data_IF_039601255050
#
_entry.id   IF_039601255050
#
_cell.length_a   1.000
_cell.length_b   1.000
_cell.length_c   1.000
_cell.angle_alpha   90.00
_cell.angle_beta   90.00
_cell.angle_gamma   90.00
#
_symmetry.space_group_name_H-M   'P 1'
#
loop_
_entity.id
_entity.type
_entity.pdbx_description
1 polymer ?
#
# COMPACT_ATOMS: atom_id res chain seq x y z
N UNK A 1 11.52 -8.89 11.52
CA UNK A 1 10.13 -9.08 11.85
C UNK A 1 9.62 -10.63 12.04
N UNK A 2 8.89 -10.55 13.18
CA UNK A 2 8.54 -12.24 13.51
C UNK A 2 7.28 -12.20 12.32
N UNK A 3 7.16 -12.72 11.15
CA UNK A 3 6.18 -13.07 10.22
C UNK A 3 5.05 -14.42 10.63
N UNK A 4 5.74 -15.13 11.35
CA UNK A 4 4.41 -16.49 11.99
C UNK A 4 3.51 -16.07 13.14
N UNK A 5 2.92 -15.53 12.65
CA UNK A 5 1.36 -15.02 13.34
C UNK A 5 0.31 -15.99 13.60
N UNK A 6 -0.41 -16.62 14.48
CA UNK A 6 -1.36 -16.71 14.38
C UNK A 6 -2.55 -16.19 13.50
N UNK A 7 -3.36 -16.53 13.06
CA UNK A 7 -4.94 -16.70 11.89
C UNK A 7 -6.29 -17.00 12.64
N UNK A 8 -7.00 -16.51 11.52
CA UNK A 8 -8.31 -17.03 12.13
C UNK A 8 -8.60 -18.33 12.25
N UNK A 9 -7.32 -19.18 11.71
CA UNK A 9 -7.70 -20.53 12.12
C UNK A 9 -7.32 -21.36 13.27
N UNK A 10 -6.51 -20.39 13.83
CA UNK A 10 -5.63 -20.74 15.10
C UNK A 10 -5.85 -20.21 16.43
N UNK A 11 -7.55 -19.74 16.45
CA UNK A 11 -8.35 -19.36 17.42
C UNK A 11 -9.39 -19.86 17.25
N UNK A 12 -10.45 -19.68 18.53
CA UNK A 12 -11.69 -20.18 18.55
C UNK A 12 -12.51 -19.27 18.65
N UNK A 13 -13.51 -18.86 17.49
CA UNK A 13 -14.56 -17.71 17.42
C UNK A 13 -15.72 -17.64 17.37
N UNK A 14 -16.22 -19.04 17.40
CA UNK A 14 -17.35 -19.86 17.51
C UNK A 14 -18.36 -18.93 18.34
N UNK A 15 -19.73 -18.54 18.29
CA UNK A 15 -20.59 -17.99 19.15
C UNK A 15 -20.03 -16.67 19.60
N UNK A 16 -18.43 -16.25 19.57
CA UNK A 16 -18.07 -15.02 20.32
C UNK A 16 -17.72 -13.94 19.30
N UNK A 17 -18.37 -12.78 20.08
CA UNK A 17 -17.87 -11.41 19.05
C UNK A 17 -16.70 -11.02 18.99
N UNK A 18 -16.62 -10.84 17.53
CA UNK A 18 -15.26 -10.18 16.65
C UNK A 18 -15.19 -9.09 16.49
N UNK A 19 -14.22 -8.62 16.50
CA UNK A 19 -13.61 -6.97 16.33
C UNK A 19 -13.25 -7.25 14.81
N UNK A 20 -13.66 -7.05 13.95
CA UNK A 20 -12.62 -7.53 12.54
C UNK A 20 -12.05 -5.97 11.99
N UNK A 21 -10.94 -5.40 12.00
CA UNK A 21 -10.44 -4.51 10.98
C UNK A 21 -10.41 -4.89 10.13
N UNK A 22 -11.36 -3.77 8.60
CA UNK A 22 -11.13 -3.93 7.64
C UNK A 22 -9.99 -2.71 6.62
N UNK A 23 -10.24 -3.08 5.70
CA UNK A 23 -9.72 -2.09 4.26
C UNK A 23 -10.76 -1.52 3.77
N UNK A 24 -11.67 -0.55 4.17
CA UNK A 24 -12.56 -0.16 3.51
C UNK A 24 -12.80 1.36 3.22
N UNK A 25 -11.16 1.80 2.76
CA UNK A 25 -11.21 2.95 2.43
C UNK A 25 -10.82 2.73 0.56
N UNK A 26 -12.17 2.80 0.35
CA UNK A 26 -12.74 2.89 -1.34
C UNK A 26 -12.50 4.18 -2.01
N UNK A 27 -11.68 3.92 -3.17
CA UNK A 27 -12.38 5.47 -3.74
C UNK A 27 -13.59 5.35 -4.29
N UNK A 28 -13.52 7.12 -4.28
CA UNK A 28 -15.14 7.44 -4.27
C UNK A 28 -15.25 8.84 -5.70
N UNK A 29 -16.27 8.78 -6.14
CA UNK A 29 -16.52 9.64 -6.94
C UNK A 29 -16.40 11.31 -6.52
N UNK A 30 -15.61 12.52 -6.39
CA UNK A 30 -15.57 13.25 -5.59
C UNK A 30 -17.01 14.43 -5.59
N UNK A 31 -17.67 14.24 -6.57
CA UNK A 31 -19.01 15.20 -6.62
C UNK A 31 -20.00 14.43 -6.10
N UNK A 32 -20.30 12.88 -6.30
CA UNK A 32 -21.67 12.14 -5.71
C UNK A 32 -21.20 11.55 -4.37
N UNK A 33 -19.69 11.06 -4.04
CA UNK A 33 -19.57 9.72 -3.33
C UNK A 33 -19.71 8.87 -3.63
N UNK A 34 -20.02 7.92 -4.56
CA UNK A 34 -20.40 7.02 -5.24
C UNK A 34 -19.40 6.50 -5.13
N UNK A 35 -18.86 5.01 -4.66
CA UNK A 35 -17.83 4.04 -4.91
C UNK A 35 -17.89 4.13 -6.01
N UNK A 36 -16.43 4.38 -6.36
CA UNK A 36 -16.19 3.87 -8.01
C UNK A 36 -15.18 2.14 -7.76
N UNK A 37 -14.72 1.93 -7.07
CA UNK A 37 -13.59 0.63 -7.07
C UNK A 37 -14.63 -0.09 -5.35
N UNK A 38 -14.66 -1.53 -5.42
CA UNK A 38 -15.49 -2.30 -4.52
C UNK A 38 -14.31 -3.39 -4.09
N UNK A 39 -13.06 -3.75 -4.45
CA UNK A 39 -11.89 -4.16 -5.03
C UNK A 39 -11.37 -4.37 -3.75
N UNK A 40 -11.38 -3.22 -2.44
CA UNK A 40 -10.85 -3.33 -1.20
C UNK A 40 -12.46 -4.32 0.26
N UNK A 41 -13.45 -4.16 -0.54
CA UNK A 41 -14.70 -4.73 0.38
C UNK A 41 -14.39 -6.28 -0.46
N UNK A 42 -14.62 -6.31 -1.77
CA UNK A 42 -14.21 -7.72 -1.61
C UNK A 42 -13.07 -8.91 -1.75
N UNK A 43 -11.69 -7.70 -1.47
CA UNK A 43 -10.56 -8.43 -0.78
C UNK A 43 -10.82 -9.01 0.86
N UNK A 44 -11.96 -8.02 1.22
CA UNK A 44 -12.17 -8.50 3.20
C UNK A 44 -13.25 -9.69 3.15
N UNK A 45 -13.91 -10.19 1.83
CA UNK A 45 -14.85 -11.41 2.55
C UNK A 45 -14.71 -12.20 2.74
N UNK A 46 -13.24 -12.94 1.92
CA UNK A 46 -13.06 -14.17 2.53
C UNK A 46 -12.93 -14.41 3.89
N UNK A 47 -12.37 -13.59 4.50
CA UNK A 47 -11.98 -13.30 6.08
C UNK A 47 -13.65 -13.45 6.89
N UNK A 48 -14.69 -12.67 6.21
CA UNK A 48 -15.93 -12.44 6.76
C UNK A 48 -16.89 -13.42 6.65
N UNK A 49 -17.02 -14.12 5.45
CA UNK A 49 -17.37 -15.59 5.77
C UNK A 49 -16.91 -16.21 6.31
N UNK A 50 -15.28 -16.81 6.34
CA UNK A 50 -15.40 -17.77 7.37
C UNK A 50 -15.49 -17.27 8.36
N UNK A 51 -15.35 -16.06 9.33
CA UNK A 51 -16.32 -15.72 10.45
C UNK A 51 -17.77 -16.50 10.97
N UNK A 52 -18.28 -15.53 10.11
CA UNK A 52 -20.25 -16.01 9.94
C UNK A 52 -20.04 -17.09 9.81
N UNK A 53 -19.71 -18.08 8.88
CA UNK A 53 -19.56 -19.31 8.45
C UNK A 53 -18.94 -20.41 10.55
N UNK A 54 -18.12 -19.74 10.70
CA UNK A 54 -18.18 -20.35 12.48
C UNK A 54 -18.82 -19.80 13.71
N UNK A 55 -20.41 -19.04 13.03
CA UNK A 55 -20.93 -18.71 13.64
C UNK A 55 -20.86 -17.37 14.62
N UNK A 56 -19.64 -16.95 14.38
CA UNK A 56 -19.23 -15.44 15.03
C UNK A 56 -20.22 -14.26 14.88
N UNK A 57 -20.20 -13.86 15.62
CA UNK A 57 -20.97 -12.15 15.46
C UNK A 57 -19.95 -11.40 14.92
N UNK A 58 -19.57 -10.55 13.94
CA UNK A 58 -18.54 -9.66 13.45
C UNK A 58 -18.89 -8.31 13.36
N UNK A 59 -18.33 -7.39 14.14
CA UNK A 59 -18.31 -6.29 14.28
C UNK A 59 -17.08 -5.51 13.37
N UNK A 60 -17.41 -5.56 12.50
CA UNK A 60 -16.54 -4.75 11.02
C UNK A 60 -15.74 -3.28 11.50
N UNK A 61 -14.54 -2.70 11.66
CA UNK A 61 -14.52 -1.07 11.14
C UNK A 61 -13.25 -0.78 10.45
N UNK A 62 -13.56 0.37 9.78
CA UNK A 62 -12.91 0.38 9.08
C UNK A 62 -12.53 2.02 9.39
N UNK A 63 -11.46 2.32 8.43
CA UNK A 63 -11.61 4.05 8.46
C UNK A 63 -12.01 4.29 6.52
N UNK A 64 -12.03 5.57 6.30
CA UNK A 64 -12.46 6.26 5.45
C UNK A 64 -12.05 7.41 5.18
N UNK A 65 -10.70 7.71 4.51
CA UNK A 65 -10.49 9.19 3.49
C UNK A 65 -9.46 9.72 4.98
N UNK A 66 -9.22 10.76 4.96
CA UNK A 66 -8.61 11.45 6.27
C UNK A 66 -9.45 12.53 6.97
N UNK A 67 -10.47 12.38 7.54
CA UNK A 67 -11.36 13.12 7.85
C UNK A 67 -10.38 14.26 8.68
N UNK A 68 -11.14 15.15 9.26
CA UNK A 68 -10.30 16.41 10.40
C UNK A 68 -11.45 15.88 11.33
N UNK A 69 -11.86 15.25 12.32
CA UNK A 69 -12.51 15.33 13.35
C UNK A 69 -12.43 16.48 14.11
N UNK A 70 -11.92 17.65 14.33
CA UNK A 70 -11.81 18.75 14.94
C UNK A 70 -12.17 20.29 13.66
N UNK A 71 -12.94 20.97 14.31
CA UNK A 71 -13.44 21.82 13.34
C UNK A 71 -12.65 23.10 13.49
N UNK A 72 -12.06 23.20 14.40
CA UNK A 72 -10.58 24.44 14.40
C UNK A 72 -9.12 23.40 13.72
N UNK A 73 -9.40 22.37 13.70
CA UNK A 73 -8.16 21.91 13.00
C UNK A 73 -8.18 22.14 11.34
N UNK A 74 -9.31 21.97 11.28
CA UNK A 74 -10.05 21.98 9.54
C UNK A 74 -9.70 23.04 9.04
N UNK A 75 -10.22 24.24 9.60
CA UNK A 75 -10.53 25.65 9.14
C UNK A 75 -8.90 25.74 9.50
N UNK A 76 -8.12 25.38 9.79
CA UNK A 76 -6.92 26.00 9.26
C UNK A 76 -5.93 24.78 8.58
N UNK A 77 -6.70 23.87 8.26
CA UNK A 77 -6.10 23.02 6.94
C UNK A 77 -6.58 23.83 5.74
N UNK A 78 -7.87 24.14 5.86
CA UNK A 78 -8.56 24.49 4.63
C UNK A 78 -8.21 26.04 4.18
N UNK A 79 -7.70 26.75 5.48
CA UNK A 79 -7.08 28.24 5.24
C UNK A 79 -5.77 28.06 4.64
N UNK A 80 -4.62 27.05 5.03
CA UNK A 80 -3.83 26.64 4.48
C UNK A 80 -3.62 26.39 3.08
N UNK A 81 -4.46 25.59 2.36
CA UNK A 81 -5.07 25.21 1.07
C UNK A 81 -5.77 26.69 0.57
N UNK A 82 -5.46 27.29 0.62
CA UNK A 82 -5.99 29.12 0.40
C UNK A 82 -7.49 29.54 0.34
N UNK A 83 -8.13 28.98 1.31
CA UNK A 83 -9.55 29.71 1.64
C UNK A 83 -9.74 30.63 2.36
N UNK A 84 -10.64 31.28 2.37
CA UNK A 84 -10.92 31.76 3.33
C UNK A 84 -11.51 31.80 4.52
N UNK A 85 -10.93 32.20 5.65
CA UNK A 85 -11.84 31.66 6.90
C UNK A 85 -13.19 31.91 7.22
N UNK A 86 -12.98 33.03 6.95
CA UNK A 86 -14.73 33.71 6.96
C UNK A 86 -16.13 32.92 5.90
N UNK A 87 -15.69 32.15 5.27
CA UNK A 87 -16.13 31.18 4.56
C UNK A 87 -16.47 29.80 5.12
N UNK A 88 -15.72 29.64 6.14
CA UNK A 88 -15.73 28.26 6.63
C UNK A 88 -15.91 27.57 8.03
N UNK A 89 -17.94 27.85 7.72
CA UNK A 89 -18.47 26.89 8.50
C UNK A 89 -18.71 25.37 9.47
N UNK A 90 -18.93 25.75 10.58
CA UNK A 90 -19.48 24.46 10.95
C UNK A 90 -20.25 23.61 10.24
N UNK A 91 -20.80 24.46 9.55
CA UNK A 91 -22.23 23.01 8.42
C UNK A 91 -21.58 22.79 7.52
N UNK A 92 -20.19 23.51 6.53
CA UNK A 92 -19.24 22.90 5.46
C UNK A 92 -18.37 22.05 6.36
N UNK A 93 -18.11 22.09 7.55
CA UNK A 93 -17.45 21.04 8.21
C UNK A 93 -17.80 19.40 7.79
N UNK A 94 -19.04 19.93 8.78
CA UNK A 94 -20.02 18.68 9.45
C UNK A 94 -20.47 18.04 7.87
N UNK A 95 -20.84 18.60 6.73
CA UNK A 95 -20.78 18.77 5.06
C UNK A 95 -19.91 17.57 4.46
N UNK A 96 -18.54 17.72 4.94
CA UNK A 96 -17.15 16.86 4.60
C UNK A 96 -17.24 15.61 5.21
N UNK A 97 -17.33 15.77 6.85
CA UNK A 97 -17.47 14.15 7.35
C UNK A 97 -18.91 13.23 6.87
N UNK A 98 -19.64 14.04 6.56
CA UNK A 98 -20.57 13.05 6.01
C UNK A 98 -20.24 12.72 4.24
N UNK A 99 -19.54 13.14 3.83
CA UNK A 99 -18.72 13.03 2.43
C UNK A 99 -17.89 11.15 2.82
N UNK A 100 -17.33 11.10 4.19
CA UNK A 100 -16.58 10.07 4.73
C UNK A 100 -17.50 9.16 5.84
N UNK A 101 -18.81 9.58 5.39
CA UNK A 101 -19.54 7.67 6.35
C UNK A 101 -19.08 6.76 5.52
N UNK A 102 -19.35 5.37 6.31
CA UNK A 102 -19.05 4.27 5.58
C UNK A 102 -20.87 3.55 5.37
N UNK A 103 -21.39 4.18 5.63
CA UNK A 103 -23.11 3.66 5.39
C UNK A 103 -22.48 3.16 3.48
N UNK A 104 -22.62 3.91 2.84
CA UNK A 104 -22.57 3.47 1.37
C UNK A 104 -21.73 1.64 1.05
N UNK A 105 -20.52 1.65 1.87
CA UNK A 105 -19.69 0.42 2.30
C UNK A 105 -20.37 -0.55 2.96
N UNK A 106 -20.80 -0.35 3.57
CA UNK A 106 -22.19 -1.34 4.15
C UNK A 106 -23.15 -1.65 3.35
N UNK A 107 -23.99 -1.10 2.72
CA UNK A 107 -24.84 -1.12 1.49
C UNK A 107 -24.40 -1.74 0.54
N UNK A 108 -22.85 -1.84 0.36
CA UNK A 108 -22.34 -2.66 -1.29
C UNK A 108 -21.80 -3.96 -0.46
N UNK A 109 -21.35 -3.85 0.91
CA UNK A 109 -20.63 -5.16 1.75
C UNK A 109 -22.54 -6.18 1.46
N UNK A 110 -23.24 -5.38 1.94
CA UNK A 110 -24.90 -5.89 2.10
C UNK A 110 -24.89 -7.13 0.61
N UNK A 111 -25.14 -6.29 -0.29
CA UNK A 111 -25.01 -6.85 -1.48
C UNK A 111 -24.25 -7.97 -2.10
N UNK A 112 -22.94 -8.22 -1.69
CA UNK A 112 -21.97 -9.10 -1.70
C UNK A 112 -21.99 -9.58 -0.95
N UNK A 113 -21.82 -9.89 0.44
CA UNK A 113 -22.51 -10.82 1.25
C UNK A 113 -24.08 -12.01 0.98
N UNK A 114 -24.81 -10.93 -0.21
CA UNK A 114 -26.40 -11.62 0.08
C UNK A 114 -26.95 -11.65 1.51
N UNK A 115 -27.02 -10.54 2.41
CA UNK A 115 -27.72 -10.48 3.67
C UNK A 115 -27.19 -9.24 4.23
N UNK A 116 -27.81 -9.26 5.49
CA UNK A 116 -27.71 -8.09 6.30
C UNK A 116 -26.52 -6.99 6.88
N UNK A 117 -25.91 -6.21 6.80
CA UNK A 117 -25.21 -5.77 7.17
C UNK A 117 -25.88 -4.49 8.49
N UNK A 118 -25.61 -4.58 9.68
CA UNK A 118 -26.32 -3.36 10.59
C UNK A 118 -25.31 -2.73 10.28
N UNK A 119 -25.64 -1.45 9.92
CA UNK A 119 -24.63 -0.42 10.29
C UNK A 119 -25.25 0.77 11.85
N UNK A 120 -23.93 1.06 12.35
CA UNK A 120 -24.29 1.94 13.27
C UNK A 120 -23.29 3.35 13.05
N UNK A 121 -24.28 4.14 13.26
CA UNK A 121 -24.73 5.96 13.38
C UNK A 121 -22.89 6.24 13.86
N UNK A 122 -22.09 5.73 15.22
CA UNK A 122 -21.31 5.85 15.64
C UNK A 122 -20.14 5.00 16.02
N UNK A 123 -18.88 5.52 16.20
CA UNK A 123 -17.75 4.42 16.42
C UNK A 123 -17.81 3.49 17.48
N UNK A 124 -17.87 4.52 19.00
CA UNK A 124 -17.83 3.84 20.23
C UNK A 124 -19.10 4.32 20.88
N UNK A 125 -19.79 5.14 20.26
CA UNK A 125 -21.07 5.20 20.92
C UNK A 125 -22.50 4.36 21.52
N UNK A 126 -23.33 5.61 21.72
CA UNK A 126 -24.02 4.87 22.50
C UNK A 126 -25.21 3.51 21.17
N UNK A 127 -25.02 4.20 19.78
CA UNK A 127 -25.91 3.23 18.45
C UNK A 127 -24.79 1.74 18.69
N UNK A 128 -23.61 2.69 18.32
CA UNK A 128 -22.83 1.10 18.59
C UNK A 128 -22.52 -0.02 19.25
N UNK A 129 -22.61 0.22 20.36
CA UNK A 129 -22.55 -0.30 21.49
C UNK A 129 -24.32 -1.22 21.81
N UNK A 130 -25.10 -0.30 21.47
CA UNK A 130 -26.58 -1.04 21.55
C UNK A 130 -26.52 -1.92 20.37
N UNK A 131 -26.07 -1.95 19.69
CA UNK A 131 -26.22 -2.55 17.94
C UNK A 131 -25.08 -3.18 18.16
N UNK A 132 -23.93 -3.62 18.80
CA UNK A 132 -22.93 -4.50 19.29
C UNK A 132 -23.65 -5.50 20.43
N UNK A 133 -23.88 -4.92 21.45
CA UNK A 133 -24.66 -6.40 22.05
C UNK A 133 -25.93 -7.01 21.57
N UNK A 134 -26.57 -6.44 20.48
CA UNK A 134 -28.01 -7.12 20.09
C UNK A 134 -26.93 -7.91 19.18
N UNK A 135 -26.30 -8.42 18.53
CA UNK A 135 -25.44 -8.95 17.41
C UNK A 135 -25.33 -9.92 18.00
N UNK A 136 -26.24 -11.13 16.88
CA UNK A 136 -25.98 -12.38 17.07
C UNK A 136 -24.77 -13.40 16.51
N UNK A 137 -24.35 -13.90 16.63
CA UNK A 137 -23.51 -15.12 15.69
C UNK A 137 -24.21 -15.80 14.54
N UNK A 138 -22.95 -15.48 13.54
CA UNK A 138 -23.80 -15.22 12.20
C UNK A 138 -24.30 -14.15 11.37
N UNK A 139 -24.18 -12.48 12.22
CA UNK A 139 -24.52 -11.82 11.90
C UNK A 139 -23.13 -10.72 11.84
N UNK A 140 -23.29 -10.04 11.00
CA UNK A 140 -22.52 -8.58 11.01
C UNK A 140 -23.27 -7.55 10.98
N UNK A 141 -22.40 -6.55 11.96
CA UNK A 141 -22.51 -4.96 11.64
C UNK A 141 -21.24 -4.58 11.04
N UNK A 142 -21.11 -2.89 10.67
CA UNK A 142 -20.30 -2.20 10.30
C UNK A 142 -20.33 -0.60 11.34
N UNK A 143 -19.38 -0.76 12.20
CA UNK A 143 -18.90 0.72 12.87
C UNK A 143 -19.43 1.90 11.47
N UNK A 144 -19.29 3.25 12.15
CA UNK A 144 -19.12 4.24 11.24
C UNK A 144 -17.57 4.46 11.17
N UNK A 145 -17.05 5.47 10.11
CA UNK A 145 -15.51 5.98 10.35
C UNK A 145 -15.02 6.09 11.18
N UNK A 146 -14.22 4.79 11.58
CA UNK A 146 -13.43 5.21 12.70
C UNK A 146 -12.37 6.43 13.03
N UNK A 147 -11.74 6.97 11.77
CA UNK A 147 -11.26 8.13 11.95
C UNK A 147 -11.89 9.31 12.38
N UNK A 148 -13.26 9.81 12.43
CA UNK A 148 -14.11 10.58 13.18
C UNK A 148 -13.82 10.55 14.41
N UNK A 149 -12.98 9.46 15.31
CA UNK A 149 -12.49 9.93 16.61
C UNK A 149 -11.24 10.28 16.74
N UNK A 150 -11.38 11.36 17.63
CA UNK A 150 -9.86 12.28 17.60
C UNK A 150 -9.03 11.22 18.47
N UNK A 151 -8.92 10.05 18.49
CA UNK A 151 -7.99 9.13 19.38
C UNK A 151 -7.48 8.10 18.65
N UNK A 152 -8.21 7.90 17.46
CA UNK A 152 -7.95 6.82 16.22
C UNK A 152 -6.09 7.16 15.46
N UNK A 153 -5.95 8.00 15.54
CA UNK A 153 -5.12 8.43 14.37
C UNK A 153 -3.74 8.58 15.57
N UNK A 154 -4.05 8.76 16.93
CA UNK A 154 -3.02 8.93 18.15
C UNK A 154 -2.98 7.64 19.08
N UNK A 155 -3.61 6.56 18.83
CA UNK A 155 -3.67 5.05 19.34
C UNK A 155 -4.00 5.51 20.37
N UNK A 156 -5.01 6.26 21.02
CA UNK A 156 -5.22 6.45 22.11
C UNK A 156 -6.03 5.35 22.83
N UNK A 157 -5.36 5.03 24.15
CA UNK A 157 -5.74 3.77 25.01
C UNK A 157 -7.21 3.75 25.36
N UNK A 158 -7.89 4.89 25.59
CA UNK A 158 -9.16 4.85 25.95
C UNK A 158 -10.01 4.60 24.89
N UNK A 159 -10.09 5.18 23.77
CA UNK A 159 -10.50 4.57 22.32
C UNK A 159 -10.48 3.07 21.60
N UNK A 160 -9.24 2.82 22.25
CA UNK A 160 -9.18 1.24 21.74
C UNK A 160 -10.03 0.28 23.11
N UNK A 161 -10.06 0.67 24.40
CA UNK A 161 -10.26 -0.07 25.65
C UNK A 161 -11.87 0.18 24.85
N UNK A 162 -12.80 0.96 24.64
CA UNK A 162 -14.27 1.42 24.00
C UNK A 162 -14.57 0.22 22.98
N UNK A 163 -13.38 0.48 22.16
CA UNK A 163 -13.44 -0.49 20.62
C UNK A 163 -13.47 -2.11 21.41
N UNK A 164 -12.45 -2.24 22.32
CA UNK A 164 -12.35 -3.76 22.52
C UNK A 164 -13.22 -4.22 23.08
N UNK A 165 -13.96 -3.57 24.24
CA UNK A 165 -15.09 -3.39 24.94
C UNK A 165 -16.72 -4.46 24.88
N UNK A 166 -16.37 -4.00 22.87
CA UNK A 166 -17.46 -4.58 22.17
C UNK A 166 -17.33 -6.18 22.07
N UNK A 167 -16.26 -6.42 21.90
CA UNK A 167 -15.64 -7.62 21.20
C UNK A 167 -14.83 -8.69 22.37
N UNK A 168 -14.73 -10.05 21.54
CA UNK A 168 -13.80 -10.79 22.62
C UNK A 168 -12.62 -11.84 22.00
N UNK A 169 -12.44 -10.92 20.73
CA UNK A 169 -11.43 -11.60 19.60
C UNK A 169 -11.29 -9.93 18.80
N UNK A 170 -10.10 -9.89 18.28
CA UNK A 170 -9.76 -8.70 17.46
C UNK A 170 -9.16 -9.77 16.11
N UNK A 171 -9.49 -9.54 15.00
CA UNK A 171 -8.96 -10.02 13.82
C UNK A 171 -8.61 -8.87 13.01
N UNK A 172 -6.75 -8.72 12.73
CA UNK A 172 -6.40 -7.75 11.44
C UNK A 172 -6.86 -8.16 10.23
N UNK A 173 -7.25 -7.17 9.46
CA UNK A 173 -7.24 -7.94 7.76
C UNK A 173 -7.53 -6.82 7.07
N UNK A 174 -6.32 -5.60 7.97
CA UNK A 174 -6.35 -4.40 6.98
C UNK A 174 -4.71 -4.41 6.40
N UNK A 175 -4.38 -4.99 5.69
CA UNK A 175 -2.55 -4.77 5.45
C UNK A 175 -2.29 -3.49 4.97
N UNK A 176 -3.10 -2.93 4.39
CA UNK A 176 -2.69 -1.12 4.28
C UNK A 176 -2.49 -0.36 5.05
N UNK A 177 -2.96 -0.91 6.02
CA UNK A 177 -3.29 -0.02 7.75
C UNK A 177 -2.19 -0.20 8.53
N UNK A 178 -1.84 -1.87 8.32
CA UNK A 178 -0.80 -2.19 9.68
C UNK A 178 0.54 -1.42 10.20
N UNK A 179 1.28 -0.77 8.92
CA UNK A 179 1.95 0.47 9.39
C UNK A 179 1.59 1.16 10.44
N UNK A 180 0.70 1.34 10.64
CA UNK A 180 0.20 2.75 11.34
C UNK A 180 -0.25 2.42 13.01
N UNK A 181 0.68 2.73 14.15
CA UNK A 181 -0.22 2.17 15.24
C UNK A 181 -1.03 3.26 15.16
N UNK A 182 -2.46 2.63 15.26
CA UNK A 182 -3.83 3.25 15.27
C UNK A 182 -4.57 2.64 16.60
N UNK A 183 -5.79 3.58 16.99
CA UNK A 183 -6.53 2.53 18.09
C UNK A 183 -6.98 1.27 17.65
N UNK A 184 -7.20 1.51 16.42
CA UNK A 184 -7.78 0.49 15.55
C UNK A 184 -7.51 -0.45 14.96
N UNK A 185 -6.05 -0.30 14.61
CA UNK A 185 -5.29 -1.13 14.19
C UNK A 185 -3.67 -2.37 15.38
N UNK A 186 -3.58 -1.47 16.13
CA UNK A 186 -2.75 -2.04 17.11
C UNK A 186 -3.17 -1.91 18.46
N UNK A 187 -3.80 -0.81 19.04
CA UNK A 187 -4.26 -0.52 20.54
C UNK A 187 -4.87 -1.59 21.13
N UNK A 188 -6.06 -1.63 19.96
CA UNK A 188 -6.90 -2.78 20.25
C UNK A 188 -6.39 -4.29 21.16
N UNK A 189 -5.23 -4.53 20.79
CA UNK A 189 -4.72 -5.85 20.92
C UNK A 189 -3.77 -5.72 22.09
N UNK A 190 -3.51 -4.55 22.91
CA UNK A 190 -3.80 -4.65 24.32
C UNK A 190 -4.54 -5.03 25.35
N UNK A 191 -6.16 -5.03 24.73
CA UNK A 191 -6.80 -5.68 25.49
C UNK A 191 -8.04 -6.77 24.63
N UNK A 192 -7.94 -7.19 23.38
CA UNK A 192 -8.35 -8.45 23.46
C UNK A 192 -6.81 -9.31 22.84
N UNK A 193 -7.75 -11.05 22.69
CA UNK A 193 -6.33 -11.33 21.93
C UNK A 193 -6.49 -10.95 20.18
N UNK A 194 -4.87 -10.89 19.97
CA UNK A 194 -4.74 -10.51 18.41
C UNK A 194 -4.56 -11.23 17.23
N UNK A 195 -4.95 -11.87 16.41
CA UNK A 195 -4.67 -12.44 14.79
C UNK A 195 -5.03 -12.10 13.92
N UNK A 196 -4.35 -12.49 13.05
CA UNK A 196 -4.29 -12.20 11.42
C UNK A 196 -5.66 -12.72 10.99
N UNK A 197 -6.42 -11.43 9.75
CA UNK A 197 -7.11 -12.21 8.70
C UNK A 197 -6.96 -13.14 7.45
N UNK A 198 -7.51 -13.70 6.93
CA UNK A 198 -7.07 -14.28 5.74
C UNK A 198 -6.04 -13.44 4.59
N UNK A 199 -6.54 -11.89 4.95
CA UNK A 199 -5.76 -11.12 3.51
C UNK A 199 -3.92 -10.98 4.19
N UNK A 200 -4.12 -10.31 5.51
CA UNK A 200 -2.85 -9.82 6.08
C UNK A 200 -1.95 -11.38 6.57
N UNK A 201 -2.73 -12.16 6.39
CA UNK A 201 -2.01 -13.44 6.78
C UNK A 201 -1.30 -14.04 5.62
N UNK A 202 -1.54 -13.80 4.14
CA UNK A 202 -1.21 -13.69 2.55
C UNK A 202 -0.55 -12.79 2.56
N UNK A 203 -0.74 -11.64 3.17
CA UNK A 203 0.36 -11.12 2.89
C UNK A 203 2.20 -11.17 3.92
N UNK A 204 1.82 -11.55 4.91
CA UNK A 204 3.04 -11.82 5.46
C UNK A 204 3.53 -13.45 5.30
N UNK A 205 2.76 -14.14 4.83
CA UNK A 205 3.27 -15.23 4.30
C UNK A 205 3.82 -15.07 3.12
N UNK A 206 3.60 -14.85 1.70
CA UNK A 206 4.47 -14.53 0.36
C UNK A 206 5.59 -13.22 0.79
N UNK A 207 5.16 -12.02 1.84
CA UNK A 207 6.27 -10.92 1.42
C UNK A 207 6.92 -11.10 2.34
N UNK A 208 6.86 -11.99 3.52
CA UNK A 208 7.91 -12.57 4.94
C UNK A 208 9.06 -13.79 4.10
N UNK A 209 8.33 -14.57 3.32
CA UNK A 209 8.88 -15.86 3.13
C UNK A 209 9.85 -15.17 1.64
N UNK A 210 9.59 -14.25 0.29
CA UNK A 210 10.51 -13.42 -0.19
C UNK A 210 11.12 -12.75 0.45
N UNK A 211 11.53 -11.94 1.37
CA UNK A 211 12.63 -11.45 1.80
C UNK A 211 13.37 -12.03 2.73
N UNK A 212 12.84 -13.15 3.30
CA UNK A 212 13.30 -13.74 5.01
C UNK A 212 14.19 -15.35 4.20
N UNK A 213 13.34 -16.02 3.61
CA UNK A 213 13.74 -17.21 2.66
C UNK A 213 13.46 -17.10 0.61
N UNK A 214 13.85 -16.64 0.63
CA UNK A 214 13.36 -16.31 -0.97
C UNK A 214 14.06 -17.09 -1.83
N UNK A 215 13.23 -17.98 -3.14
CA UNK A 215 13.66 -19.05 -4.28
C UNK A 215 14.80 -18.02 -4.98
N UNK A 216 15.87 -18.30 -5.24
CA UNK A 216 16.83 -17.62 -5.72
C UNK A 216 16.77 -18.24 -7.16
N UNK A 217 17.80 -17.44 -8.06
CA UNK A 217 18.21 -16.19 -7.64
C UNK A 217 17.25 -15.03 -7.46
N UNK A 218 16.85 -14.34 -6.11
CA UNK A 218 16.12 -12.68 -5.92
C UNK A 218 16.65 -11.76 -6.85
N UNK A 219 15.96 -11.35 -7.67
CA UNK A 219 15.64 -9.91 -8.31
C UNK A 219 15.02 -8.98 -7.49
N UNK A 220 15.29 -7.70 -7.11
CA UNK A 220 14.33 -6.59 -6.70
C UNK A 220 14.50 -5.57 -8.01
N UNK A 221 13.32 -5.24 -8.14
CA UNK A 221 13.11 -4.04 -9.37
C UNK A 221 12.46 -2.59 -8.78
N UNK A 222 13.34 -2.03 -8.74
CA UNK A 222 12.92 -0.30 -7.70
C UNK A 222 12.76 0.79 -8.83
N UNK A 223 12.10 1.33 -9.21
CA UNK A 223 11.24 2.51 -9.65
C UNK A 223 10.80 3.49 -9.29
N UNK A 224 10.26 4.53 -10.05
CA UNK A 224 9.56 5.57 -8.96
C UNK A 224 10.42 7.14 -9.56
N UNK A 225 10.03 8.30 -8.86
CA UNK A 225 10.73 9.51 -8.78
C UNK A 225 11.74 9.58 -8.11
N UNK A 226 11.54 9.47 -6.94
CA UNK A 226 13.29 9.88 -5.75
C UNK A 226 13.34 8.70 -5.42
N UNK A 227 15.00 9.31 -5.21
CA UNK A 227 15.71 8.17 -3.98
C UNK A 227 15.33 8.41 -2.75
N UNK A 228 15.16 9.33 -2.07
CA UNK A 228 14.57 9.99 -1.05
C UNK A 228 13.11 8.63 -0.59
N UNK A 229 12.69 8.16 -1.21
CA UNK A 229 11.62 7.73 -0.71
C UNK A 229 12.18 6.44 -1.13
N UNK A 230 13.10 5.72 -1.39
CA UNK A 230 13.26 4.34 -1.45
C UNK A 230 14.64 4.02 -0.86
N UNK A 231 14.96 4.93 0.16
CA UNK A 231 16.48 4.84 0.70
C UNK A 231 16.64 3.56 1.76
N UNK A 232 15.35 3.48 1.91
CA UNK A 232 15.68 1.75 3.23
C UNK A 232 15.26 0.97 2.76
N UNK A 233 14.24 1.10 1.67
CA UNK A 233 14.15 -0.02 0.47
C UNK A 233 15.37 -0.77 0.09
N UNK A 234 15.81 0.29 -0.76
CA UNK A 234 17.29 0.07 -1.37
C UNK A 234 18.00 -0.49 -0.44
N UNK A 235 18.39 0.13 0.33
CA UNK A 235 19.36 -0.33 2.04
C UNK A 235 19.32 -1.90 2.52
N UNK A 236 17.89 -2.29 2.70
CA UNK A 236 17.29 -3.64 2.94
C UNK A 236 17.63 -4.84 1.98
N UNK A 237 16.84 -4.32 0.76
CA UNK A 237 17.10 -5.14 -0.55
C UNK A 237 18.69 -5.44 -1.42
N UNK A 238 19.63 -4.49 -0.97
CA UNK A 238 21.35 -4.86 -0.78
C UNK A 238 21.80 -5.67 0.06
N UNK A 239 20.88 -6.02 0.93
CA UNK A 239 21.75 -6.81 2.29
C UNK A 239 21.02 -8.54 1.77
N UNK A 240 19.67 -8.78 0.67
CA UNK A 240 18.95 -9.72 0.56
C UNK A 240 18.60 -10.22 -0.96
N UNK A 241 19.12 -9.08 -1.64
CA UNK A 241 18.94 -9.89 -3.26
C UNK A 241 19.91 -10.19 -4.01
N UNK A 242 20.17 -11.04 -5.33
CA UNK A 242 21.30 -11.12 -6.00
C UNK A 242 21.56 -9.89 -6.63
N UNK A 243 20.28 -9.26 -7.32
CA UNK A 243 20.47 -8.58 -8.01
C UNK A 243 19.25 -7.28 -8.02
N UNK A 244 19.60 -6.41 -7.74
CA UNK A 244 18.74 -4.84 -7.71
C UNK A 244 18.60 -4.15 -8.88
N UNK A 245 17.88 -4.10 -9.66
CA UNK A 245 17.46 -3.16 -10.55
C UNK A 245 16.80 -1.62 -10.61
N UNK A 246 17.52 -0.73 -10.75
CA UNK A 246 16.74 0.76 -10.38
C UNK A 246 17.05 1.21 -11.93
N UNK A 247 15.17 1.94 -11.84
CA UNK A 247 14.50 2.76 -12.74
C UNK A 247 13.68 3.60 -12.73
N UNK A 248 13.52 4.32 -12.92
CA UNK A 248 12.56 5.85 -13.16
C UNK A 248 12.94 7.03 -13.09
N UNK A 249 12.68 7.93 -12.43
CA UNK A 249 13.35 9.15 -12.19
C UNK A 249 14.10 9.27 -10.96
N UNK A 250 13.84 8.19 -10.15
CA UNK A 250 15.18 8.26 -9.56
C UNK A 250 17.19 7.81 -9.98
N UNK A 251 16.81 7.33 -11.20
CA UNK A 251 18.18 6.77 -11.74
C UNK A 251 18.95 7.97 -12.13
N UNK A 252 18.18 9.06 -12.76
CA UNK A 252 19.16 10.20 -13.16
C UNK A 252 19.81 10.75 -11.78
N UNK A 253 19.50 10.40 -10.48
CA UNK A 253 20.38 10.80 -9.44
C UNK A 253 21.61 9.72 -9.58
N UNK A 254 21.39 8.84 -9.54
CA UNK A 254 22.58 7.68 -9.59
C UNK A 254 23.29 7.68 -11.06
N UNK A 255 22.85 8.64 -12.14
CA UNK A 255 23.76 8.75 -13.28
C UNK A 255 24.52 10.16 -13.08
N UNK A 256 24.02 10.94 -12.31
CA UNK A 256 24.27 12.42 -12.09
C UNK A 256 25.60 11.86 -11.00
N UNK A 257 25.38 10.95 -10.04
CA UNK A 257 26.41 10.90 -8.99
C UNK A 257 27.47 10.56 -9.33
N UNK A 258 27.59 9.64 -10.74
CA UNK A 258 28.79 8.99 -11.70
C UNK A 258 29.34 10.11 -12.70
N UNK A 259 29.07 11.72 -12.66
CA UNK A 259 29.49 12.34 -13.15
C UNK A 259 28.38 12.56 -14.82
N UNK A 260 27.19 11.43 -14.96
CA UNK A 260 26.47 12.00 -16.11
C UNK A 260 26.21 13.24 -15.96
N UNK A 261 25.76 13.68 -17.35
CA UNK A 261 25.14 14.52 -17.70
C UNK A 261 23.33 14.18 -18.11
N UNK A 262 22.23 14.50 -17.09
CA UNK A 262 21.20 14.06 -16.87
C UNK A 262 19.78 15.57 -17.79
N UNK A 263 20.59 16.66 -18.35
CA UNK A 263 19.59 17.98 -19.01
C UNK A 263 19.06 18.25 -17.65
N UNK A 264 17.50 18.21 -17.76
CA UNK A 264 16.17 18.73 -17.29
C UNK A 264 15.93 17.53 -16.17
N UNK A 265 16.09 16.40 -16.42
CA UNK A 265 15.66 14.95 -15.82
C UNK A 265 15.74 15.46 -14.06
N UNK A 266 14.52 14.51 -13.52
CA UNK A 266 14.38 14.67 -12.26
C UNK A 266 15.86 14.49 -11.38
N UNK A 267 16.05 15.11 -10.17
CA UNK A 267 17.45 14.99 -9.39
C UNK A 267 17.04 15.85 -8.40
N UNK A 268 17.84 14.91 -7.29
CA UNK A 268 17.96 14.94 -5.83
C UNK A 268 19.73 14.61 -5.93
N UNK A 269 19.79 16.08 -5.74
CA UNK A 269 21.34 16.70 -5.97
C UNK A 269 22.05 16.52 -4.38
N UNK A 270 21.53 16.18 -3.18
CA UNK A 270 21.51 16.25 -1.89
C UNK A 270 21.70 14.50 -1.48
N UNK A 271 21.33 13.53 -2.97
CA UNK A 271 21.44 12.04 -2.47
C UNK A 271 22.38 11.60 -3.48
N UNK A 272 22.92 12.73 -4.37
CA UNK A 272 24.20 11.80 -5.07
C UNK A 272 25.22 11.06 -4.35
N UNK A 273 25.82 11.65 -3.24
CA UNK A 273 26.80 11.12 -2.25
C UNK A 273 25.90 9.59 -1.90
N UNK A 274 24.54 9.70 -1.45
CA UNK A 274 23.94 8.09 -1.14
C UNK A 274 24.25 7.45 -2.21
N UNK A 275 23.76 7.80 -3.26
CA UNK A 275 23.66 7.05 -4.50
C UNK A 275 25.20 6.24 -4.91
N UNK A 276 26.11 6.45 -4.63
CA UNK A 276 27.48 6.18 -4.89
C UNK A 276 27.64 5.66 -3.79
N UNK A 277 27.38 5.49 -2.47
CA UNK A 277 27.87 4.52 -1.32
C UNK A 277 26.64 3.67 -1.82
N UNK A 278 25.40 3.86 -1.93
CA UNK A 278 24.41 2.38 -2.38
C UNK A 278 25.39 1.34 -3.75
N UNK A 279 26.06 2.13 -4.99
CA UNK A 279 26.92 1.45 -5.88
C UNK A 279 28.17 0.80 -5.06
N UNK A 280 28.91 1.55 -4.63
CA UNK A 280 30.03 0.52 -3.47
C UNK A 280 29.74 -0.37 -2.75
N UNK A 281 28.22 -0.31 -2.20
CA UNK A 281 27.83 -1.25 -0.97
C UNK A 281 27.67 -2.52 -1.77
N UNK A 282 26.92 -2.59 -2.80
CA UNK A 282 26.39 -3.22 -3.67
C UNK A 282 27.56 -4.18 -4.29
N UNK A 283 28.86 -3.37 -4.75
CA UNK A 283 29.75 -4.03 -5.29
C UNK A 283 30.92 -4.87 -3.84
N UNK A 284 30.61 -4.11 -2.86
CA UNK A 284 30.88 -4.72 -1.71
C UNK A 284 30.40 -6.49 -1.19
N UNK A 285 28.98 -6.41 -1.61
CA UNK A 285 28.22 -7.60 -1.33
C UNK A 285 27.87 -8.31 -2.29
N UNK A 286 28.28 -8.29 -3.48
CA UNK A 286 28.69 -8.81 -4.72
C UNK A 286 27.26 -8.96 -5.27
N UNK A 287 26.04 -7.82 -4.88
CA UNK A 287 25.05 -7.83 -5.87
C UNK A 287 25.49 -7.44 -6.88
N UNK A 288 24.67 -7.53 -7.92
CA UNK A 288 24.85 -7.04 -9.58
C UNK A 288 23.39 -5.73 -8.92
N UNK A 289 23.89 -4.75 -8.94
CA UNK A 289 23.17 -3.45 -9.12
C UNK A 289 22.93 -3.13 -10.65
N UNK A 290 21.89 -3.21 -11.48
CA UNK A 290 21.88 -2.32 -12.61
C UNK A 290 21.34 -1.09 -12.67
N UNK A 291 21.58 -0.50 -13.36
CA UNK A 291 20.98 0.94 -14.05
C UNK A 291 20.89 0.93 -14.72
N UNK A 292 20.22 2.42 -15.58
CA UNK A 292 19.59 2.32 -17.07
C UNK A 292 20.96 2.87 -17.61
N UNK A 293 20.84 2.35 -19.15
CA UNK A 293 22.27 2.68 -20.07
C UNK A 293 21.47 3.41 -21.27
N UNK A 294 19.93 3.22 -21.01
CA UNK A 294 19.67 4.65 -22.27
C UNK A 294 18.04 5.08 -21.64
N UNK A 295 17.95 5.74 -22.26
CA UNK A 295 16.73 6.38 -21.86
C UNK A 295 15.96 7.20 -22.55
N UNK A 296 14.76 7.27 -23.02
CA UNK A 296 13.95 7.69 -23.56
C UNK A 296 13.74 8.95 -23.00
N UNK A 297 13.92 10.10 -23.82
CA UNK A 297 14.40 11.54 -23.36
C UNK A 297 13.21 12.57 -23.98
N UNK A 298 12.62 13.57 -23.48
CA UNK A 298 11.80 14.63 -24.13
C UNK A 298 11.92 15.56 -23.75
N UNK A 299 11.53 17.07 -24.41
CA UNK A 299 11.80 17.87 -24.16
C UNK A 299 10.77 18.57 -22.87
N UNK A 300 9.88 18.42 -23.60
CA UNK A 300 8.45 18.65 -21.93
C UNK A 300 8.23 17.61 -21.33
N UNK A 301 7.48 17.86 -20.61
CA UNK A 301 6.36 16.97 -19.43
C UNK A 301 5.14 17.17 -20.47
N UNK A 302 5.09 16.15 -21.24
CA UNK A 302 3.86 16.16 -22.08
C UNK A 302 3.46 14.84 -22.63
N UNK A 303 1.87 14.60 -22.50
CA UNK A 303 2.01 12.83 -23.29
C UNK A 303 2.25 12.85 -24.86
N UNK A 304 2.14 13.98 -25.37
CA UNK A 304 2.13 14.13 -27.36
C UNK A 304 3.84 14.64 -27.35
N UNK A 305 4.37 14.76 -26.20
CA UNK A 305 6.53 15.12 -26.58
C UNK A 305 6.69 13.96 -27.27
N UNK A 306 7.59 14.54 -28.26
CA UNK A 306 8.32 13.73 -29.02
C UNK A 306 9.29 12.58 -28.67
N UNK A 307 9.45 10.78 -28.45
CA UNK A 307 10.46 10.59 -27.46
C UNK A 307 11.74 10.32 -28.44
N UNK A 308 13.04 10.85 -27.84
CA UNK A 308 13.90 10.66 -28.25
C UNK A 308 14.70 9.36 -27.32
N UNK A 309 15.09 8.35 -28.13
CA UNK A 309 16.47 7.47 -27.45
C UNK A 309 17.90 8.24 -27.62
N UNK A 310 18.38 8.70 -26.21
CA UNK A 310 19.32 9.05 -25.52
C UNK A 310 19.95 7.83 -24.97
N UNK A 311 21.73 7.78 -24.64
CA UNK A 311 22.64 7.75 -23.95
C UNK A 311 22.25 8.29 -22.18
N UNK A 312 21.82 7.16 -21.49
CA UNK A 312 21.31 7.62 -20.16
C UNK A 312 22.61 8.55 -19.20
N UNK A 313 23.79 8.51 -19.94
CA UNK A 313 24.74 9.39 -19.34
C UNK A 313 24.86 10.75 -19.84
N UNK A 314 24.61 10.97 -20.99
CA UNK A 314 24.94 11.97 -21.65
C UNK A 314 23.66 12.79 -22.55
N UNK A 315 22.33 13.18 -21.61
CA UNK A 315 20.96 13.28 -21.75
C UNK A 315 20.74 15.13 -22.55
N UNK A 316 20.28 15.45 -23.58
CA UNK A 316 20.90 16.66 -23.60
C UNK A 316 20.60 18.11 -22.84
N UNK A 317 20.94 18.96 -22.32
CA UNK A 317 20.66 19.92 -21.72
C UNK A 317 19.50 20.43 -21.82
N UNK A 318 18.15 20.23 -22.60
CA UNK A 318 17.07 20.82 -23.28
C UNK A 318 15.96 19.84 -22.76
N UNK A 319 16.50 18.37 -22.42
CA UNK A 319 15.56 17.07 -22.60
C UNK A 319 15.38 17.28 -21.10
N UNK A 320 14.69 15.74 -21.21
CA UNK A 320 14.60 14.89 -19.38
C UNK A 320 14.02 13.64 -20.00
N UNK A 321 14.40 13.13 -18.55
CA UNK A 321 14.68 11.26 -18.97
C UNK A 321 13.17 10.98 -18.72
N UNK A 322 12.04 10.23 -19.72
CA UNK A 322 10.97 10.22 -18.88
C UNK A 322 10.60 8.66 -18.87
N UNK A 323 11.32 7.94 -19.39
CA UNK A 323 11.33 6.39 -19.95
C UNK A 323 12.54 5.90 -19.30
N UNK A 324 13.20 4.03 -19.25
CA UNK A 324 14.12 3.54 -19.77
C UNK A 324 14.00 3.16 -21.15
N UNK A 325 15.20 3.09 -21.96
CA UNK A 325 15.32 2.85 -23.42
C UNK A 325 15.41 1.37 -23.71
N UNK A 326 15.46 1.17 -24.93
CA UNK A 326 15.36 -0.38 -25.28
C UNK A 326 16.35 -0.86 -25.26
N UNK A 327 17.80 -0.58 -24.94
CA UNK A 327 19.10 -1.45 -24.13
C UNK A 327 18.79 -1.65 -22.75
N UNK A 328 18.64 -0.54 -22.48
CA UNK A 328 17.89 -1.02 -21.00
C UNK A 328 16.86 -1.76 -20.12
N UNK A 329 15.93 -1.48 -20.93
CA UNK A 329 14.88 -2.75 -21.46
C UNK A 329 15.30 -4.33 -21.59
N UNK A 330 16.21 -4.30 -22.36
CA UNK A 330 16.85 -6.09 -22.90
C UNK A 330 17.83 -6.32 -21.50
N UNK A 331 18.44 -5.13 -20.82
CA UNK A 331 19.68 -6.06 -19.78
C UNK A 331 18.58 -6.07 -18.91
N UNK A 332 17.45 -5.05 -18.59
CA UNK A 332 16.88 -5.70 -17.31
C UNK A 332 15.41 -6.58 -17.42
N UNK A 333 14.82 -6.43 -18.08
CA UNK A 333 14.61 -8.13 -18.72
C UNK A 333 15.30 -9.31 -18.73
N UNK A 334 16.57 -9.35 -19.28
CA UNK A 334 17.18 -10.48 -19.17
C UNK A 334 18.11 -10.91 -17.37
N UNK A 335 18.16 -9.77 -16.81
CA UNK A 335 18.02 -10.31 -15.73
C UNK A 335 17.04 -10.54 -14.63
N UNK A 336 15.77 -10.73 -15.05
CA UNK A 336 14.41 -11.15 -14.24
C UNK A 336 14.86 -12.79 -15.23
N UNK A 337 15.12 -13.30 -16.29
CA UNK A 337 15.30 -14.36 -16.34
C UNK A 337 16.05 -15.71 -15.80
N UNK A 338 15.01 -16.86 -15.65
CA UNK A 338 15.64 -17.96 -14.59
C UNK A 338 15.80 -17.38 -13.23
N UNK A 339 15.14 -16.16 -12.57
CA UNK A 339 14.74 -15.52 -10.80
C UNK A 339 13.61 -16.79 -10.49
N UNK A 340 14.35 -16.90 -9.26
CA UNK A 340 13.41 -18.10 -8.37
C UNK A 340 12.41 -16.88 -7.61
N UNK A 341 12.42 -15.41 -7.67
CA UNK A 341 11.64 -14.67 -6.67
C UNK A 341 12.42 -13.05 -7.10
N UNK A 342 11.09 -12.86 -7.44
CA UNK A 342 11.37 -11.17 -8.08
C UNK A 342 10.10 -10.09 -7.49
N UNK A 343 10.89 -9.19 -6.72
CA UNK A 343 9.88 -8.14 -6.44
C UNK A 343 10.29 -6.80 -6.61
N UNK A 344 8.83 -6.52 -7.65
CA UNK A 344 8.82 -5.08 -8.01
C UNK A 344 7.97 -4.24 -7.40
N UNK A 345 8.91 -2.67 -6.97
CA UNK A 345 8.21 -1.76 -6.34
C UNK A 345 8.57 -0.26 -7.25
N UNK A 346 8.17 0.38 -7.80
CA UNK A 346 7.61 1.77 -8.47
C UNK A 346 8.18 1.63 -9.89
N UNK A 347 7.46 2.16 -10.83
CA UNK A 347 7.44 2.32 -12.24
C UNK A 347 8.99 2.37 -12.59
N UNK A 348 9.22 2.27 -14.19
CA UNK A 348 10.53 2.90 -14.83
C UNK A 348 10.29 3.96 -15.24
N UNK A 349 9.11 4.39 -15.69
CA UNK A 349 8.94 5.88 -16.53
C UNK A 349 7.62 6.15 -16.44
N UNK A 350 7.37 6.99 -17.05
CA UNK A 350 6.03 7.88 -16.82
C UNK A 350 5.18 6.92 -17.46
N UNK A 351 4.83 6.16 -17.37
CA UNK A 351 3.78 5.25 -17.76
C UNK A 351 2.67 5.43 -17.77
N UNK A 352 1.62 6.68 -17.78
CA UNK A 352 0.42 7.09 -17.72
C UNK A 352 0.59 8.11 -19.19
N UNK A 353 1.79 8.52 -19.62
CA UNK A 353 1.85 8.79 -21.16
C UNK A 353 2.42 7.59 -21.83
N UNK A 354 1.36 6.91 -23.17
CA UNK A 354 1.60 5.79 -24.13
C UNK A 354 3.09 5.98 -24.56
N UNK A 355 3.73 6.78 -25.23
CA UNK A 355 4.80 7.26 -25.42
C UNK A 355 6.16 6.82 -24.56
N UNK A 356 5.82 6.81 -23.34
CA UNK A 356 6.49 6.63 -22.02
C UNK A 356 6.18 5.41 -20.95
N UNK A 357 5.58 4.45 -21.89
CA UNK A 357 4.65 3.37 -20.92
C UNK A 357 5.77 2.28 -21.31
N UNK A 358 6.66 2.06 -21.93
CA UNK A 358 7.42 1.03 -23.17
C UNK A 358 8.02 -0.13 -22.25
N UNK A 359 9.03 0.83 -21.30
CA UNK A 359 9.49 0.12 -20.08
C UNK A 359 9.15 -0.30 -18.68
N UNK A 360 7.95 0.07 -18.08
CA UNK A 360 6.81 -0.54 -17.25
C UNK A 360 6.64 -1.48 -17.94
N UNK A 361 5.77 -1.51 -19.10
CA UNK A 361 5.38 -2.53 -19.66
C UNK A 361 6.32 -3.91 -20.09
N UNK A 362 7.15 -3.78 -20.37
CA UNK A 362 8.27 -4.74 -20.45
C UNK A 362 8.64 -5.99 -19.04
N UNK A 363 8.83 -4.97 -18.14
CA UNK A 363 9.20 -5.26 -16.89
C UNK A 363 7.89 -5.33 -16.48
N UNK A 364 6.73 -5.48 -16.80
CA UNK A 364 5.60 -6.33 -16.03
C UNK A 364 5.35 -7.29 -17.04
N UNK A 365 5.74 -7.23 -18.46
CA UNK A 365 5.49 -9.07 -19.15
C UNK A 365 6.85 -9.64 -18.87
N UNK A 366 7.97 -8.82 -18.73
CA UNK A 366 9.15 -10.16 -17.91
C UNK A 366 8.96 -10.59 -16.80
N UNK A 367 8.10 -10.26 -15.49
CA UNK A 367 7.88 -10.73 -14.28
C UNK A 367 6.58 -12.09 -15.02
N UNK A 368 6.07 -11.43 -15.44
CA UNK A 368 4.32 -12.27 -15.77
C UNK A 368 4.96 -13.76 -16.54
N UNK A 369 6.02 -13.26 -17.14
CA UNK A 369 6.72 -14.68 -18.50
C UNK A 369 8.13 -15.38 -17.79
N UNK A 370 7.93 -15.14 -15.95
CA UNK A 370 9.61 -15.32 -15.76
C UNK A 370 9.67 -16.53 -15.54
N UNK A 371 8.21 -17.08 -14.87
CA UNK A 371 7.94 -18.19 -14.18
C UNK A 371 9.07 -18.18 -12.35
N UNK A 372 9.27 -17.17 -12.14
CA UNK A 372 9.11 -16.90 -10.76
C UNK A 372 8.16 -16.72 -9.62
N UNK A 373 8.12 -16.72 -8.43
CA UNK A 373 7.65 -15.71 -7.45
C UNK A 373 7.61 -14.57 -7.75
N UNK A 374 6.21 -13.94 -8.30
CA UNK A 374 6.40 -12.23 -8.69
C UNK A 374 6.08 -11.40 -7.70
N UNK A 375 6.29 -10.74 -7.18
CA UNK A 375 5.42 -9.83 -6.50
C UNK A 375 5.48 -8.75 -6.38
N UNK A 376 4.64 -7.91 -6.32
CA UNK A 376 4.26 -6.58 -6.64
C UNK A 376 4.01 -5.69 -5.57
N UNK A 377 4.61 -4.45 -4.96
CA UNK A 377 4.32 -3.72 -3.99
C UNK A 377 4.35 -2.52 -4.52
N UNK A 378 3.56 -1.55 -3.85
CA UNK A 378 3.11 -0.36 -4.33
C UNK A 378 2.22 0.40 -5.34
N UNK A 379 1.28 1.30 -5.44
CA UNK A 379 -0.13 1.65 -6.08
C UNK A 379 0.10 1.99 -7.48
N UNK A 380 0.99 2.16 -7.52
CA UNK A 380 1.80 2.55 -9.23
C UNK A 380 1.80 0.90 -10.07
N UNK A 381 2.77 0.63 -9.36
CA UNK A 381 3.37 -0.64 -10.29
C UNK A 381 2.35 -1.68 -10.40
N UNK A 382 1.24 -1.58 -9.38
CA UNK A 382 -0.13 -2.30 -9.09
C UNK A 382 -1.02 -2.12 -10.13
N UNK A 383 -0.98 -0.74 -10.32
CA UNK A 383 -1.80 -0.42 -11.19
C UNK A 383 -1.26 -0.47 -12.53
N UNK A 384 -0.02 -0.32 -13.28
CA UNK A 384 0.37 -0.41 -13.84
C UNK A 384 -0.07 -2.16 -14.40
N UNK A 385 0.79 -3.08 -13.86
CA UNK A 385 0.10 -4.40 -14.24
C UNK A 385 -1.13 -4.58 -14.19
N UNK A 386 -2.28 -3.97 -13.47
CA UNK A 386 -3.85 -3.83 -13.85
C UNK A 386 -4.22 -3.48 -15.53
N UNK A 387 -3.73 -2.06 -15.64
CA UNK A 387 -4.01 -1.68 -17.10
C UNK A 387 -3.15 -2.21 -18.04
N UNK A 388 -2.06 -2.48 -18.09
CA UNK A 388 -0.95 -3.26 -18.65
C UNK A 388 -1.99 -5.08 -19.03
N UNK A 389 -2.37 -5.45 -18.58
CA UNK A 389 -3.09 -6.73 -18.23
C UNK A 389 -2.35 -7.83 -17.70
N UNK A 390 -1.18 -7.40 -17.07
CA UNK A 390 -0.57 -8.77 -16.48
C UNK A 390 -0.89 -9.14 -15.10
N UNK A 391 -1.72 -8.67 -14.30
CA UNK A 391 -2.34 -8.57 -13.17
C UNK A 391 -2.65 -9.73 -12.94
N UNK A 392 -3.28 -10.78 -13.57
CA UNK A 392 -3.65 -11.87 -13.45
C UNK A 392 -2.27 -13.10 -13.31
N UNK A 393 -1.30 -12.78 -14.05
CA UNK A 393 0.04 -13.72 -13.72
C UNK A 393 1.18 -13.44 -13.00
N UNK A 394 1.01 -12.52 -12.09
CA UNK A 394 1.86 -11.98 -11.00
C UNK A 394 1.03 -13.19 -10.21
N UNK A 395 2.56 -13.43 -9.37
CA UNK A 395 2.03 -14.39 -7.72
C UNK A 395 1.09 -13.81 -6.85
N UNK A 396 1.59 -12.64 -6.64
CA UNK A 396 1.13 -11.51 -5.65
C UNK A 396 1.32 -9.94 -5.87
N UNK A 397 0.01 -9.25 -5.94
CA UNK A 397 -0.30 -7.78 -6.00
C UNK A 397 -0.67 -7.57 -4.54
N UNK A 398 0.37 -6.76 -3.87
CA UNK A 398 0.33 -6.49 -2.38
C UNK A 398 -1.17 -5.22 -2.41
N UNK A 399 -1.86 -5.25 -1.70
CA UNK A 399 -3.08 -4.29 -1.06
C UNK A 399 -2.32 -3.55 -0.06
N UNK A 400 -1.12 -3.81 0.55
CA UNK A 400 -0.57 -2.69 1.51
C UNK A 400 -0.22 -1.45 1.28
N UNK A 401 0.33 -1.18 -0.11
CA UNK A 401 0.73 0.19 -0.60
C UNK A 401 2.11 1.08 0.57
N UNK A 402 1.56 1.63 1.50
CA UNK A 402 2.52 2.30 2.23
C UNK A 402 3.00 1.16 3.29
N UNK A 403 2.02 0.31 3.42
CA UNK A 403 2.60 -0.88 4.60
C UNK A 403 3.30 -1.80 3.50
N UNK A 404 3.34 -2.24 1.95
CA UNK A 404 4.23 -2.93 1.52
C UNK A 404 5.59 -2.45 1.91
N UNK A 405 5.35 -1.22 1.49
CA UNK A 405 6.86 -0.05 1.26
C UNK A 405 7.90 -0.81 2.79
N UNK A 406 7.05 -0.08 3.69
CA UNK A 406 7.64 -0.35 4.59
C UNK A 406 8.14 -1.98 5.25
N UNK A 407 7.25 -2.92 5.00
CA UNK A 407 7.40 -3.86 4.64
C UNK A 407 9.09 -4.45 4.10
N UNK A 408 9.42 -4.34 3.18
CA UNK A 408 10.11 -4.63 1.99
C UNK A 408 11.76 -3.27 2.83
N UNK A 409 11.54 -2.17 3.73
CA UNK A 409 12.42 -1.76 4.05
C UNK A 409 12.71 -2.25 5.65
N UNK A 410 12.16 -3.42 6.06
CA UNK A 410 13.03 -4.55 6.94
C UNK A 410 12.13 -3.93 8.28
N UNK A 411 11.21 -2.71 8.43
CA UNK A 411 10.59 -1.84 9.50
C UNK A 411 9.76 -2.91 10.09
N UNK A 412 9.82 -3.01 11.46
CA UNK A 412 8.52 -3.97 12.10
C UNK A 412 6.86 -2.90 11.90
N UNK A 413 6.09 -3.68 11.65
CA UNK A 413 4.64 -2.69 11.33
C UNK A 413 3.94 -3.01 12.92
N UNK A 414 3.40 -2.16 13.48
CA UNK A 414 2.78 -2.16 14.23
C UNK A 414 1.59 -2.85 14.61
N UNK A 415 0.84 -3.03 13.63
CA UNK A 415 -0.41 -4.00 13.35
C UNK A 415 -0.09 -4.91 13.26
N UNK A 416 1.31 -5.84 13.11
CA UNK A 416 1.47 -6.98 12.85
C UNK A 416 2.12 -7.78 14.37
N UNK A 417 3.25 -6.76 14.50
CA UNK A 417 4.25 -6.73 16.10
C UNK A 417 2.67 -6.84 17.03
N UNK A 418 1.73 -6.46 17.06
CA UNK A 418 0.66 -6.70 18.18
C UNK A 418 -0.18 -7.89 18.26
N UNK A 419 0.04 -8.97 16.79
CA UNK A 419 -0.64 -10.16 17.18
C UNK A 419 -0.12 -11.32 17.78
N UNK A 420 -0.93 -12.41 18.25
CA UNK A 420 -0.42 -13.50 18.78
C UNK A 420 0.77 -14.19 17.89
N UNK A 421 1.87 -14.78 18.42
CA UNK A 421 3.04 -15.26 17.40
C UNK A 421 2.22 -17.25 17.95
N UNK A 422 2.80 -18.15 16.82
CA UNK A 422 2.54 -19.30 16.08
C UNK A 422 3.47 -19.68 17.49
#
# INVERSE_FOLDING_TARGET
>A
MNYNKKTVYDIDVAGKKVLLRCDFNVPQDKATGAITSDKRIVAALPTIRYLLGQGAAVIACSHLGKPEPSFEKWVKKQTEKGKDPAELTEEKWQKSLKKLTLAPVAERLSELLGKPVVFAHDVVGPDAKAKAAALKGGEIMLLENTRFEKGETKNDPALAKELASMAEVYVSDAFGSVHRAHASTAGVAAYLPAVSGLLVARELEVMGKALDDPKRPFVAVLGGAKVSDKIAVINNLLEKADTVIIGGGMAYTFAKAQGGEIGKSLLEEDKCAYALEMIEKAKAKGVKLLLPVDTVAAKEFAADAEPVVVDAMHIPADMMGMDIGPKTIELFCAATRGAGTIVWNGPMGVFEFPAFANGTKAMAKALAESGAVTIIGGGDSAAAAEQLGFADKITHISTGGGASLEFLEGKELPGVACLLDK
#
